data_IF_863350444385
#
_entry.id   IF_863350444385
#
_cell.length_a   1.000
_cell.length_b   1.000
_cell.length_c   1.000
_cell.angle_alpha   90.00
_cell.angle_beta   90.00
_cell.angle_gamma   90.00
#
_symmetry.space_group_name_H-M   'P 1'
#
loop_
_entity.id
_entity.type
_entity.pdbx_description
1 polymer ?
#
# COMPACT_ATOMS: atom_id res chain seq x y z
N UNK A 1 7.68 22.84 -11.70
CA UNK A 1 7.69 21.69 -12.48
C UNK A 1 7.51 22.42 -14.06
N UNK A 2 6.67 23.11 -14.24
CA UNK A 2 6.20 23.21 -15.87
C UNK A 2 7.77 23.73 -16.59
N UNK A 3 7.75 23.16 -17.51
CA UNK A 3 8.30 23.56 -18.94
C UNK A 3 9.68 22.22 -18.58
N UNK A 4 9.92 21.08 -17.37
CA UNK A 4 10.55 20.34 -17.78
C UNK A 4 10.17 18.90 -17.78
N UNK A 5 11.32 18.04 -18.51
CA UNK A 5 9.98 16.50 -19.01
C UNK A 5 10.87 15.52 -18.11
N UNK A 6 10.34 14.68 -17.69
CA UNK A 6 10.87 13.54 -16.51
C UNK A 6 10.28 11.84 -17.07
N UNK A 7 11.43 11.44 -16.53
CA UNK A 7 11.39 9.93 -17.26
C UNK A 7 9.93 9.63 -16.44
N UNK A 8 10.39 9.78 -15.05
CA UNK A 8 9.42 8.82 -14.11
C UNK A 8 8.79 9.85 -12.67
N UNK A 9 7.92 9.53 -12.48
CA UNK A 9 6.99 10.14 -11.21
C UNK A 9 6.16 9.77 -10.51
N UNK A 10 6.59 9.64 -9.51
CA UNK A 10 6.14 8.60 -8.08
C UNK A 10 5.54 9.66 -7.36
N UNK A 11 3.97 9.13 -7.20
CA UNK A 11 3.04 9.74 -6.61
C UNK A 11 3.34 8.79 -5.59
N UNK A 12 3.20 9.33 -4.03
CA UNK A 12 3.45 8.26 -3.02
C UNK A 12 2.89 9.17 -1.97
N UNK A 13 2.38 10.00 -2.12
CA UNK A 13 1.85 11.09 -1.05
C UNK A 13 -0.10 11.73 -1.53
N UNK A 14 0.06 11.34 -2.51
CA UNK A 14 -1.63 11.76 -3.15
C UNK A 14 -2.39 10.70 -2.29
N UNK A 15 -3.52 11.61 -1.72
CA UNK A 15 -4.29 11.08 -0.62
C UNK A 15 -5.76 10.85 -1.18
N UNK A 16 -6.19 12.49 -1.43
CA UNK A 16 -7.56 12.51 -2.87
C UNK A 16 -7.20 12.99 -4.27
N UNK A 17 -7.69 12.75 -4.58
CA UNK A 17 -7.92 13.06 -6.08
C UNK A 17 -7.19 14.38 -6.83
N UNK A 18 -7.59 15.14 -5.55
CA UNK A 18 -7.54 16.27 -6.34
C UNK A 18 -5.84 17.19 -5.94
N UNK A 19 -5.10 16.05 -5.13
CA UNK A 19 -3.92 16.74 -4.91
C UNK A 19 -2.98 15.98 -6.04
N UNK A 20 -3.91 14.68 -6.64
CA UNK A 20 -3.19 14.37 -7.90
C UNK A 20 -3.29 14.99 -9.46
N UNK A 21 -4.48 15.52 -9.34
CA UNK A 21 -4.55 16.43 -10.50
C UNK A 21 -3.90 17.89 -10.16
N UNK A 22 -3.76 18.52 -9.47
CA UNK A 22 -2.92 20.02 -8.86
C UNK A 22 -1.60 18.95 -9.43
N UNK A 23 -1.37 17.90 -9.06
CA UNK A 23 0.72 17.58 -9.80
C UNK A 23 0.84 17.45 -10.91
N UNK A 24 -0.17 16.92 -11.84
CA UNK A 24 -0.60 16.55 -13.50
C UNK A 24 -0.16 17.88 -13.89
N UNK A 25 -1.44 18.72 -13.27
CA UNK A 25 -1.09 20.34 -13.61
C UNK A 25 -0.12 21.06 -14.15
N UNK A 26 0.56 21.06 -12.97
CA UNK A 26 2.04 21.19 -12.31
C UNK A 26 2.83 20.46 -13.83
N UNK A 27 2.71 19.58 -14.18
CA UNK A 27 3.98 18.66 -14.66
C UNK A 27 3.70 18.67 -16.13
N UNK A 28 2.35 19.31 -16.69
CA UNK A 28 1.67 19.75 -17.86
C UNK A 28 2.08 18.21 -18.71
N UNK A 29 1.75 17.28 -18.26
CA UNK A 29 1.93 15.91 -18.32
C UNK A 29 3.22 15.88 -19.29
N UNK A 30 4.26 15.62 -18.94
CA UNK A 30 5.62 15.94 -19.74
C UNK A 30 6.39 14.52 -18.76
N UNK A 31 6.03 13.62 -18.70
CA UNK A 31 6.58 12.42 -18.12
C UNK A 31 5.79 11.09 -18.90
N UNK A 32 6.89 10.46 -19.12
CA UNK A 32 6.91 8.90 -19.73
C UNK A 32 5.65 8.00 -18.69
N UNK A 33 6.08 7.48 -17.56
CA UNK A 33 5.52 6.74 -16.98
C UNK A 33 4.66 7.44 -15.48
N UNK A 34 3.92 7.29 -14.92
CA UNK A 34 3.67 7.38 -13.47
C UNK A 34 3.07 6.67 -12.80
N UNK A 35 3.84 6.72 -11.40
CA UNK A 35 4.44 5.60 -10.35
C UNK A 35 3.48 5.87 -9.11
N UNK A 36 1.72 5.71 -9.27
CA UNK A 36 1.01 5.65 -7.93
C UNK A 36 1.04 4.53 -6.74
N UNK A 37 0.61 5.16 -5.95
CA UNK A 37 0.87 4.31 -4.47
C UNK A 37 -0.50 4.98 -3.93
N UNK A 38 -0.98 3.95 -3.94
CA UNK A 38 -2.84 3.82 -3.56
C UNK A 38 -2.74 2.86 -2.38
N UNK A 39 -3.75 2.04 -2.18
CA UNK A 39 -4.04 1.19 -0.85
C UNK A 39 -4.84 0.18 -0.90
N UNK A 40 -4.67 -1.14 -0.39
CA UNK A 40 -5.16 -1.66 -0.19
C UNK A 40 -6.61 -2.23 0.46
N UNK A 41 -6.33 -0.93 1.70
CA UNK A 41 -7.83 -0.36 2.10
C UNK A 41 -9.19 0.30 1.11
N UNK A 42 -8.94 0.07 -0.01
CA UNK A 42 -9.99 0.49 -0.92
C UNK A 42 -11.27 -0.51 -0.79
N UNK A 43 -10.65 -1.64 -0.63
CA UNK A 43 -11.65 -3.30 -1.01
C UNK A 43 -12.56 -2.71 0.10
N UNK A 44 -13.47 -3.59 -0.07
CA UNK A 44 -15.13 -3.51 0.86
C UNK A 44 -14.37 -5.09 1.59
N UNK A 45 -15.25 -4.60 2.71
CA UNK A 45 -14.91 -5.74 3.85
C UNK A 45 -14.94 -7.39 3.18
N UNK A 46 -14.72 -7.77 2.22
CA UNK A 46 -14.96 -9.06 2.28
C UNK A 46 -14.41 -10.37 2.63
N UNK A 47 -15.31 -11.47 3.07
CA UNK A 47 -14.61 -12.68 3.72
C UNK A 47 -14.16 -13.77 3.13
N UNK A 48 -14.00 -13.33 1.46
CA UNK A 48 -13.48 -14.51 0.39
C UNK A 48 -11.52 -13.92 0.06
N UNK A 49 -10.96 -14.70 0.89
CA UNK A 49 -9.50 -14.38 0.44
C UNK A 49 -8.69 -15.41 -0.79
N UNK A 50 -7.37 -14.96 -0.84
CA UNK A 50 -7.13 -13.76 -1.04
C UNK A 50 -8.09 -12.52 -2.16
N UNK A 51 -7.79 -11.78 -1.71
CA UNK A 51 -8.16 -10.33 -2.43
C UNK A 51 -7.49 -10.13 -3.94
N UNK A 52 -8.43 -9.72 -4.93
CA UNK A 52 -7.58 -9.34 -6.27
C UNK A 52 -8.04 -8.08 -6.85
N UNK A 53 -7.36 -7.44 -7.31
CA UNK A 53 -7.51 -6.49 -7.84
C UNK A 53 -8.64 -5.90 -8.93
N UNK A 54 -9.76 -7.13 -8.53
CA UNK A 54 -10.85 -6.65 -9.41
C UNK A 54 -11.94 -6.66 -8.40
N UNK A 55 -11.79 -6.97 -6.97
CA UNK A 55 -12.82 -7.48 -5.70
C UNK A 55 -13.31 -5.87 -6.05
N UNK A 56 -14.50 -5.87 -5.40
CA UNK A 56 -15.49 -5.34 -5.20
C UNK A 56 -14.95 -4.24 -4.13
N UNK A 57 -14.54 -2.78 -4.50
CA UNK A 57 -14.40 -1.72 -3.44
C UNK A 57 -15.33 -0.66 -2.80
N UNK A 58 -15.31 -0.67 -1.19
CA UNK A 58 -15.73 0.30 -0.78
C UNK A 58 -15.82 1.72 -1.01
N UNK A 59 -17.12 2.17 -1.13
CA UNK A 59 -17.03 3.55 -2.04
C UNK A 59 -16.82 4.86 -0.37
N UNK A 60 -17.83 3.86 0.52
CA UNK A 60 -17.07 4.94 2.24
C UNK A 60 -15.89 4.61 2.59
N UNK A 61 -14.93 3.74 1.95
CA UNK A 61 -13.61 3.46 2.47
C UNK A 61 -13.25 4.99 2.66
N UNK A 62 -12.11 4.92 3.96
CA UNK A 62 -11.40 6.08 4.12
C UNK A 62 -10.36 6.21 3.21
N UNK A 63 -10.17 5.36 2.04
CA UNK A 63 -9.44 5.67 1.27
C UNK A 63 -9.67 5.54 -0.05
N UNK A 64 -10.99 6.13 -0.39
CA UNK A 64 -11.75 6.56 -1.32
C UNK A 64 -11.00 7.17 -2.49
N UNK A 65 -10.53 8.34 -1.81
CA UNK A 65 -9.44 8.76 -2.56
C UNK A 65 -9.04 8.32 -3.68
N UNK A 66 -7.88 7.23 -3.08
CA UNK A 66 -7.29 6.68 -3.34
C UNK A 66 -7.88 5.91 -5.06
N UNK A 67 -8.58 5.25 -4.79
CA UNK A 67 -9.56 4.56 -5.94
C UNK A 67 -10.11 5.55 -7.12
N UNK A 68 -10.49 6.55 -6.62
CA UNK A 68 -11.01 7.88 -7.31
C UNK A 68 -9.91 8.42 -8.35
N UNK A 69 -8.79 8.46 -7.62
CA UNK A 69 -7.42 8.80 -8.40
C UNK A 69 -7.16 7.67 -9.28
N UNK A 70 -7.05 6.20 -9.02
CA UNK A 70 -6.87 5.65 -10.33
C UNK A 70 -7.99 5.43 -11.42
N UNK A 71 -9.08 5.49 -11.23
CA UNK A 71 -10.55 5.29 -12.13
C UNK A 71 -10.07 6.64 -12.97
N UNK A 72 -9.57 7.97 -12.21
CA UNK A 72 -9.18 9.44 -12.99
C UNK A 72 -8.31 9.14 -14.02
N UNK A 73 -7.22 8.75 -13.29
CA UNK A 73 -5.99 8.21 -14.24
C UNK A 73 -5.94 6.98 -15.58
N UNK A 74 -7.18 6.19 -15.48
CA UNK A 74 -7.60 5.49 -15.97
C UNK A 74 -8.03 6.53 -17.29
N UNK A 75 -9.00 7.10 -16.94
CA UNK A 75 -10.30 7.83 -17.84
C UNK A 75 -9.31 9.31 -18.61
N UNK A 76 -8.21 9.03 -17.95
CA UNK A 76 -7.57 10.45 -18.87
C UNK A 76 -6.41 9.83 -19.55
N UNK A 77 -6.00 8.67 -19.51
CA UNK A 77 -5.35 7.87 -19.75
C UNK A 77 -3.51 7.86 -19.73
N UNK A 78 -3.63 8.23 -18.60
CA UNK A 78 -2.24 8.54 -18.06
C UNK A 78 -1.14 7.40 -17.97
N UNK A 79 -0.39 7.54 -18.62
CA UNK A 79 0.36 5.96 -18.45
C UNK A 79 1.51 5.83 -17.11
N UNK A 80 0.30 5.01 -16.23
CA UNK A 80 0.34 5.19 -14.73
C UNK A 80 0.63 3.53 -15.08
N UNK A 81 1.07 2.90 -13.32
CA UNK A 81 1.16 1.71 -12.56
C UNK A 81 0.72 2.19 -11.45
N UNK A 82 -0.61 1.67 -11.03
CA UNK A 82 -0.85 1.86 -9.20
C UNK A 82 -0.50 0.56 -8.40
N UNK A 83 -0.24 0.78 -7.38
CA UNK A 83 0.12 -0.60 -5.95
C UNK A 83 -0.87 -0.23 -5.27
N UNK A 84 -1.60 -0.95 -4.74
CA UNK A 84 -2.20 -1.37 -3.78
C UNK A 84 -1.63 -2.26 -2.19
N UNK A 85 -0.58 -1.52 -1.96
CA UNK A 85 0.35 -1.99 -0.64
C UNK A 85 -0.71 -1.96 0.60
N UNK A 86 -0.84 -3.17 0.97
CA UNK A 86 -1.40 -3.38 2.19
C UNK A 86 -0.66 -2.95 3.67
N UNK A 87 -0.44 -3.36 5.06
CA UNK A 87 0.59 -2.54 5.87
C UNK A 87 1.46 -2.76 5.62
N UNK A 88 2.47 -1.31 5.43
CA UNK A 88 3.59 -1.47 5.24
C UNK A 88 4.84 -1.27 6.52
N UNK A 89 5.56 -2.06 6.37
CA UNK A 89 6.52 -1.81 7.93
C UNK A 89 8.10 -1.52 7.17
N UNK A 90 9.15 -1.23 8.27
CA UNK A 90 10.21 -1.11 7.92
C UNK A 90 11.01 0.12 7.85
N UNK A 91 12.05 0.32 7.76
CA UNK A 91 12.88 1.78 7.82
C UNK A 91 12.09 2.69 7.47
N UNK A 92 12.47 3.72 8.34
CA UNK A 92 11.34 5.20 7.97
C UNK A 92 9.64 5.28 8.48
N UNK A 93 9.34 4.08 8.33
CA UNK A 93 7.78 4.10 8.51
C UNK A 93 7.88 5.05 9.88
N UNK A 94 7.05 6.34 9.65
CA UNK A 94 6.62 7.09 10.30
C UNK A 94 5.33 6.74 11.43
N UNK A 95 4.30 5.80 11.13
CA UNK A 95 3.75 5.00 12.12
C UNK A 95 4.22 4.05 12.64
N UNK A 96 4.63 4.64 13.92
CA UNK A 96 5.69 3.22 14.82
C UNK A 96 4.41 2.07 15.45
N UNK A 97 3.54 1.26 14.07
CA UNK A 97 2.90 0.45 14.58
C UNK A 97 4.08 -0.90 15.13
N UNK A 98 5.29 -1.21 14.73
CA UNK A 98 6.06 -2.25 15.25
C UNK A 98 7.01 -2.00 16.29
N UNK A 99 7.37 -0.30 16.15
CA UNK A 99 7.87 -0.28 17.53
C UNK A 99 6.70 -0.38 18.74
N UNK A 100 5.77 -0.09 18.49
CA UNK A 100 4.66 -0.06 19.29
C UNK A 100 4.76 -1.64 19.93
N UNK A 101 4.55 -2.26 19.24
CA UNK A 101 4.88 -3.71 20.11
C UNK A 101 6.32 -4.37 20.84
N UNK A 102 6.98 -3.08 19.92
CA UNK A 102 8.37 -4.01 20.63
C UNK A 102 8.50 -3.11 22.03
N UNK A 103 8.28 -1.72 21.95
CA UNK A 103 8.09 -1.31 23.29
C UNK A 103 7.06 -1.76 24.44
N UNK A 104 6.40 -2.70 23.84
CA UNK A 104 5.52 -3.17 24.81
C UNK A 104 5.65 -4.44 25.34
N UNK A 105 6.51 -5.55 24.46
CA UNK A 105 7.35 -6.39 24.86
C UNK A 105 8.79 -5.89 25.82
N UNK A 106 9.38 -5.11 25.44
CA UNK A 106 10.46 -4.38 25.98
C UNK A 106 10.63 -4.31 27.59
N UNK A 107 9.35 -3.65 27.36
CA UNK A 107 8.65 -3.61 29.06
C UNK A 107 7.98 -3.97 29.72
N UNK A 108 7.72 -5.30 29.49
CA UNK A 108 6.80 -6.48 29.96
C UNK A 108 5.13 -5.95 30.10
N UNK A 109 4.96 -4.74 29.20
CA UNK A 109 3.53 -4.96 28.83
C UNK A 109 2.66 -5.62 27.85
N UNK A 110 1.57 -5.63 28.39
CA UNK A 110 0.28 -6.71 27.74
C UNK A 110 0.22 -5.95 26.55
N UNK A 111 0.19 -6.98 25.26
CA UNK A 111 -0.72 -6.25 24.07
C UNK A 111 -2.09 -7.05 23.55
N UNK A 112 -2.49 -5.71 24.34
CA UNK A 112 -3.98 -6.31 23.76
C UNK A 112 -3.88 -7.02 21.84
N UNK A 113 -4.96 -7.93 22.11
CA UNK A 113 -5.85 -8.53 21.11
C UNK A 113 -6.80 -8.33 20.57
N UNK A 114 -7.63 -7.43 19.36
CA UNK A 114 -8.57 -7.69 18.83
C UNK A 114 -9.44 -8.94 18.86
N UNK A 115 -10.76 -9.63 19.44
CA UNK A 115 -11.40 -10.47 19.61
C UNK A 115 -10.39 -11.60 20.05
N UNK A 116 -10.46 -12.79 19.28
CA UNK A 116 -10.14 -13.83 19.44
C UNK A 116 -8.33 -14.10 18.60
N UNK A 117 -8.12 -12.83 18.00
CA UNK A 117 -6.10 -12.95 17.37
C UNK A 117 -6.79 -13.71 15.93
N UNK A 118 -8.16 -14.42 15.71
CA UNK A 118 -7.73 -14.89 14.72
C UNK A 118 -7.98 -14.22 13.14
N UNK A 119 -7.91 -12.89 13.26
CA UNK A 119 -8.18 -12.03 12.36
C UNK A 119 -6.88 -12.23 11.35
N UNK A 120 -7.02 -11.86 10.23
CA UNK A 120 -6.11 -12.66 9.34
C UNK A 120 -5.00 -11.19 9.09
N UNK A 121 -3.97 -10.53 9.10
CA UNK A 121 -3.24 -9.51 8.44
C UNK A 121 -2.39 -9.85 7.43
N UNK A 122 -1.75 -8.89 6.79
CA UNK A 122 -0.90 -9.31 5.44
C UNK A 122 0.21 -7.73 5.87
N UNK A 123 1.48 -7.91 5.80
CA UNK A 123 2.30 -7.11 6.34
C UNK A 123 3.36 -6.85 4.92
N UNK A 124 3.66 -5.88 4.59
CA UNK A 124 4.24 -5.60 3.44
C UNK A 124 6.00 -5.33 3.66
N UNK A 125 6.82 -5.62 3.07
CA UNK A 125 8.32 -4.87 4.03
C UNK A 125 8.30 -3.34 2.59
N UNK A 126 8.80 -2.56 3.19
CA UNK A 126 9.25 -1.27 2.31
C UNK A 126 9.91 -1.24 1.02
N UNK A 127 11.27 -2.41 1.37
CA UNK A 127 11.64 -2.40 -0.04
C UNK A 127 10.93 -3.24 -0.64
N UNK A 128 10.53 -3.96 -0.80
CA UNK A 128 9.50 -4.80 -1.98
C UNK A 128 8.61 -4.38 -2.56
N UNK A 129 8.29 -3.19 -1.97
CA UNK A 129 7.31 -2.04 -2.32
C UNK A 129 7.86 -1.35 -3.47
N UNK A 130 9.11 -1.04 -2.98
CA UNK A 130 10.31 0.29 -3.97
C UNK A 130 10.67 -0.98 -5.11
N UNK A 131 11.37 -2.15 -5.00
CA UNK A 131 12.21 -3.13 -5.64
C UNK A 131 10.74 -2.99 -6.95
N UNK A 132 9.65 -3.58 -6.30
CA UNK A 132 8.47 -3.47 -7.65
C UNK A 132 8.11 -2.97 -8.42
N UNK A 133 8.30 -1.30 -7.62
CA UNK A 133 8.04 0.22 -7.99
C UNK A 133 9.22 0.60 -8.85
N UNK A 134 10.52 0.38 -8.90
CA UNK A 134 11.63 0.27 -9.73
C UNK A 134 11.46 -0.37 -10.67
N UNK A 135 11.19 -1.78 -10.72
CA UNK A 135 11.34 -2.87 -11.76
C UNK A 135 10.46 -2.67 -12.89
N UNK A 136 9.01 -2.31 -12.85
CA UNK A 136 8.26 -2.31 -12.76
C UNK A 136 8.01 -1.24 -14.44
N UNK A 137 9.18 0.12 -14.48
CA UNK A 137 9.07 1.04 -14.90
C UNK A 137 9.84 0.45 -16.34
N UNK A 138 10.60 -0.76 -16.26
CA UNK A 138 11.01 -1.44 -17.46
C UNK A 138 9.96 -2.24 -18.37
N UNK A 139 8.98 -2.53 -17.63
CA UNK A 139 8.02 -3.09 -18.37
C UNK A 139 6.70 -2.34 -18.47
N UNK A 140 6.86 -2.72 -20.08
CA UNK A 140 5.41 -1.92 -20.67
C UNK A 140 4.14 -2.92 -20.78
N UNK A 141 4.08 -3.74 -20.29
CA UNK A 141 3.23 -4.53 -19.82
C UNK A 141 2.57 -4.28 -18.43
N UNK A 142 3.33 -3.40 -17.35
CA UNK A 142 2.98 -2.83 -16.22
C UNK A 142 2.05 -1.75 -16.76
N UNK A 143 2.10 -1.00 -17.42
CA UNK A 143 1.23 0.34 -18.30
C UNK A 143 -0.47 0.03 -17.85
N UNK A 144 -0.86 1.45 -17.52
CA UNK A 144 -2.22 1.00 -16.76
C UNK A 144 -3.02 -0.39 -16.36
N UNK A 145 -2.27 -0.47 -15.46
CA UNK A 145 -2.08 -1.79 -14.36
C UNK A 145 -2.21 -1.23 -13.19
N UNK A 146 -2.88 -2.15 -12.11
CA UNK A 146 -2.94 -1.89 -10.71
C UNK A 146 -2.50 -3.59 -10.33
N UNK A 147 -1.63 -3.26 -9.15
CA UNK A 147 -1.48 -4.74 -8.71
C UNK A 147 -1.30 -4.19 -7.07
N UNK A 148 -2.25 -5.38 -6.75
CA UNK A 148 -1.76 -5.44 -5.19
C UNK A 148 -0.39 -5.47 -4.67
N UNK A 149 0.23 -5.36 -3.82
CA UNK A 149 1.08 -5.36 -3.38
C UNK A 149 1.44 -5.40 -1.34
N UNK A 150 1.55 -6.55 -1.29
CA UNK A 150 1.74 -7.53 0.24
C UNK A 150 2.90 -8.70 0.34
N UNK A 151 3.21 -8.80 1.18
CA UNK A 151 3.97 -10.02 1.86
C UNK A 151 3.70 -11.31 0.76
N UNK A 152 4.40 -12.07 1.40
CA UNK A 152 4.01 -14.31 0.60
C UNK A 152 2.88 -14.43 1.34
N UNK A 153 2.77 -14.42 2.63
CA UNK A 153 1.62 -14.85 3.79
C UNK A 153 1.35 -13.81 4.15
N UNK A 154 -0.04 -14.14 4.12
CA UNK A 154 -1.04 -13.59 5.13
C UNK A 154 -0.65 -14.71 6.79
N UNK A 155 -1.14 -13.36 7.82
CA UNK A 155 -0.70 -14.13 9.67
C UNK A 155 -2.04 -14.02 9.99
N UNK A 156 -1.95 -14.30 11.20
CA UNK A 156 -3.24 -14.38 12.53
C UNK A 156 -2.97 -12.86 13.00
N UNK A 157 -2.92 -11.98 14.30
CA UNK A 157 -2.79 -10.99 14.55
C UNK A 157 -2.35 -12.17 15.89
N UNK A 158 -2.66 -13.14 16.10
CA UNK A 158 -2.29 -14.32 17.41
C UNK A 158 -0.88 -14.36 17.02
N UNK A 159 -0.83 -14.73 15.38
CA UNK A 159 0.46 -16.04 15.41
C UNK A 159 1.19 -15.03 14.93
N UNK A 160 1.20 -13.55 14.58
CA UNK A 160 2.54 -13.33 14.29
C UNK A 160 2.85 -12.75 15.74
N UNK A 161 2.12 -12.54 16.91
CA UNK A 161 3.04 -11.99 17.92
C UNK A 161 3.57 -13.37 18.77
N UNK A 162 3.11 -14.70 18.66
CA UNK A 162 3.75 -15.79 18.87
C UNK A 162 4.89 -15.90 17.72
N UNK A 163 5.11 -16.09 16.60
CA UNK A 163 6.18 -16.12 16.16
C UNK A 163 7.34 -15.15 16.40
N UNK A 164 7.37 -13.57 17.24
CA UNK A 164 7.77 -12.79 17.30
C UNK A 164 8.23 -12.72 18.52
N UNK A 165 7.61 -13.23 19.73
CA UNK A 165 7.76 -14.04 21.20
C UNK A 165 9.04 -14.88 21.07
N UNK A 166 10.28 -15.31 21.76
CA UNK A 166 10.89 -16.00 22.05
C UNK A 166 9.98 -16.72 22.77
N UNK A 167 10.05 -18.44 22.56
CA UNK A 167 9.35 -19.22 23.14
C UNK A 167 10.19 -19.64 24.77
N UNK A 168 9.08 -19.72 25.18
CA UNK A 168 9.02 -20.12 26.97
C UNK A 168 9.85 -21.18 26.45
N UNK A 169 11.70 -21.38 26.65
CA UNK A 169 12.24 -22.26 26.90
C UNK A 169 11.52 -23.30 28.17
N UNK A 170 11.19 -23.99 27.88
CA UNK A 170 10.74 -25.33 29.32
C UNK A 170 11.93 -25.90 30.14
#
# INVERSE_FOLDING_TARGET
LKNKTYDVVYDISGRELEQTKLLLENLDNSFKRYIYVSSAGVYKDNYELPLSESDPIDPESRHKGKFETENWLINQKIPFTSFRPTYIYGPGNYNKIENWFFERLFNNKSIPIPGDGSLITQLGHVSDLTDVMIRCINFESSKNKIYNCSGEKGVTIKGCLLYTSPSPRD
#
